data_IF_347566471035
#
_entry.id   IF_347566471035
#
_cell.length_a   1.000
_cell.length_b   1.000
_cell.length_c   1.000
_cell.angle_alpha   90.00
_cell.angle_beta   90.00
_cell.angle_gamma   90.00
#
_symmetry.space_group_name_H-M   'P 1'
#
loop_
_entity.id
_entity.type
_entity.pdbx_description
1 polymer ?
#
# COMPACT_ATOMS: atom_id res chain seq x y z
N UNK A 1 6.08 -7.28 -55.85
CA UNK A 1 5.27 -7.73 -54.80
C UNK A 1 4.74 -5.99 -54.95
N UNK A 2 3.64 -5.87 -55.16
CA UNK A 2 2.62 -4.71 -54.99
C UNK A 2 1.78 -4.55 -54.07
N UNK A 3 1.90 -3.47 -53.09
CA UNK A 3 1.36 -3.76 -52.17
C UNK A 3 0.23 -2.30 -51.78
N UNK A 4 -0.66 -2.23 -52.36
CA UNK A 4 -1.84 -1.00 -52.41
C UNK A 4 -2.30 -1.05 -51.02
N UNK A 5 -2.18 -0.59 -49.99
CA UNK A 5 -2.68 -0.38 -49.07
C UNK A 5 -3.67 0.97 -48.54
N UNK A 6 -5.19 0.95 -49.30
CA UNK A 6 -6.02 1.93 -48.96
C UNK A 6 -6.22 1.64 -47.38
N UNK A 7 -5.88 2.17 -47.00
CA UNK A 7 -6.35 1.98 -44.87
C UNK A 7 -7.24 3.59 -44.83
N UNK A 8 -8.36 3.37 -44.76
CA UNK A 8 -9.04 4.52 -43.97
C UNK A 8 -9.43 4.23 -43.11
N UNK A 9 -8.22 3.98 -41.57
CA UNK A 9 -8.34 3.57 -40.01
C UNK A 9 -8.58 4.86 -39.29
N UNK A 10 -9.13 5.44 -38.63
CA UNK A 10 -8.96 6.35 -37.59
C UNK A 10 -8.61 5.75 -37.25
N UNK A 11 -7.12 6.13 -36.07
CA UNK A 11 -6.51 5.69 -35.40
C UNK A 11 -6.40 6.92 -33.75
N UNK A 12 -7.11 6.53 -32.85
CA UNK A 12 -7.42 6.90 -31.81
C UNK A 12 -6.01 6.83 -30.63
N UNK A 13 -5.17 8.04 -30.36
CA UNK A 13 -4.32 7.93 -28.90
C UNK A 13 -4.59 8.61 -27.68
N UNK A 14 -5.77 7.77 -26.99
CA UNK A 14 -6.11 8.66 -25.77
C UNK A 14 -4.81 7.81 -24.22
N UNK A 15 -4.08 6.82 -24.51
CA UNK A 15 -3.46 7.06 -22.85
C UNK A 15 -1.91 6.69 -23.58
N UNK A 16 -0.53 7.16 -22.67
CA UNK A 16 0.53 7.25 -23.01
C UNK A 16 0.92 5.83 -23.68
N UNK A 17 0.41 4.98 -23.05
CA UNK A 17 0.89 3.64 -23.36
C UNK A 17 0.66 3.28 -24.60
N UNK A 18 -0.18 4.31 -25.67
CA UNK A 18 -0.08 4.59 -27.31
C UNK A 18 0.52 4.74 -28.02
N UNK A 19 1.45 5.49 -27.49
CA UNK A 19 2.59 6.27 -28.31
C UNK A 19 3.67 5.28 -28.79
N UNK A 20 3.97 4.38 -28.54
CA UNK A 20 4.95 3.63 -28.70
C UNK A 20 4.64 2.97 -30.22
N UNK A 21 3.19 3.08 -30.39
CA UNK A 21 2.40 2.71 -31.20
C UNK A 21 2.21 3.57 -32.18
N UNK A 22 1.81 5.06 -31.96
CA UNK A 22 1.67 5.69 -32.70
C UNK A 22 3.20 6.21 -33.49
N UNK A 23 4.16 5.94 -32.86
CA UNK A 23 5.65 6.37 -33.39
C UNK A 23 5.34 5.31 -34.91
N UNK A 24 5.10 4.52 -34.82
CA UNK A 24 5.50 3.09 -35.49
C UNK A 24 4.65 3.49 -36.91
N UNK A 25 3.23 4.08 -36.60
CA UNK A 25 2.91 4.44 -37.67
C UNK A 25 3.17 5.66 -38.71
N UNK A 26 3.93 6.52 -37.68
CA UNK A 26 4.08 7.73 -38.12
C UNK A 26 5.53 7.81 -38.76
N UNK A 27 6.52 6.97 -38.81
CA UNK A 27 7.43 6.50 -39.37
C UNK A 27 7.49 5.51 -40.47
N UNK A 28 5.98 5.01 -40.46
CA UNK A 28 5.90 4.51 -41.76
C UNK A 28 4.81 4.69 -42.88
N UNK A 29 4.47 6.26 -42.31
CA UNK A 29 3.96 7.35 -43.11
C UNK A 29 4.92 8.55 -43.67
N UNK A 30 6.16 8.30 -43.18
CA UNK A 30 7.39 9.21 -43.04
C UNK A 30 7.05 10.68 -42.51
N UNK A 31 6.29 10.41 -41.16
CA UNK A 31 5.62 11.84 -40.77
C UNK A 31 6.33 12.30 -39.48
N UNK A 32 6.74 13.65 -39.28
CA UNK A 32 7.18 13.99 -37.55
C UNK A 32 5.85 14.56 -37.16
N UNK A 33 6.40 14.01 -35.62
CA UNK A 33 5.45 13.77 -34.57
C UNK A 33 5.73 15.08 -34.20
N UNK A 34 4.26 15.65 -33.79
CA UNK A 34 3.98 16.98 -32.99
C UNK A 34 4.08 16.33 -31.46
N UNK A 35 5.32 16.39 -30.94
CA UNK A 35 5.40 16.33 -29.32
C UNK A 35 4.66 17.25 -28.40
N UNK A 36 4.38 18.67 -29.02
CA UNK A 36 4.38 19.47 -28.44
C UNK A 36 2.57 19.77 -28.44
N UNK A 37 1.92 19.53 -29.40
CA UNK A 37 0.38 19.23 -29.27
C UNK A 37 -0.03 18.07 -28.76
N UNK A 38 0.65 16.94 -28.88
CA UNK A 38 -0.07 15.62 -27.81
C UNK A 38 0.29 15.92 -26.51
N UNK A 39 1.61 16.63 -25.84
CA UNK A 39 1.61 16.56 -24.81
C UNK A 39 0.52 17.86 -24.22
N UNK A 40 -0.01 19.01 -25.40
CA UNK A 40 -1.12 19.68 -24.32
C UNK A 40 -2.58 19.00 -25.05
N UNK A 41 -3.15 18.20 -25.94
CA UNK A 41 -4.14 17.49 -25.72
C UNK A 41 -4.22 16.27 -24.26
N UNK A 42 -2.82 15.92 -24.09
CA UNK A 42 -2.74 14.65 -23.02
C UNK A 42 -2.90 14.81 -21.53
N UNK A 43 -2.35 16.20 -21.65
CA UNK A 43 -2.16 17.39 -20.41
C UNK A 43 -0.97 16.76 -19.41
N UNK A 44 -0.08 16.44 -20.12
CA UNK A 44 1.27 15.91 -19.55
C UNK A 44 2.56 17.09 -20.31
N UNK A 45 3.49 16.59 -19.20
CA UNK A 45 5.06 17.21 -19.92
C UNK A 45 5.36 16.86 -21.66
N UNK A 46 6.11 17.70 -22.12
CA UNK A 46 6.63 17.53 -23.50
C UNK A 46 7.77 16.12 -23.39
N UNK A 47 8.74 16.22 -22.42
CA UNK A 47 9.89 15.11 -22.01
C UNK A 47 9.08 13.39 -21.57
N UNK A 48 7.54 13.70 -21.15
CA UNK A 48 6.93 12.87 -20.66
C UNK A 48 6.69 11.54 -22.13
N UNK A 49 5.71 12.80 -22.81
CA UNK A 49 5.89 11.92 -24.48
C UNK A 49 6.60 11.93 -25.28
N UNK A 50 7.80 12.57 -25.02
CA UNK A 50 9.00 11.89 -25.40
C UNK A 50 9.31 10.55 -25.26
N UNK A 51 10.04 10.54 -23.66
CA UNK A 51 9.87 9.34 -22.66
C UNK A 51 9.04 7.46 -23.31
N UNK A 52 7.67 8.44 -23.65
CA UNK A 52 6.75 7.34 -23.73
C UNK A 52 6.82 6.67 -25.07
N UNK A 53 7.29 7.25 -26.17
CA UNK A 53 7.65 7.51 -27.92
C UNK A 53 8.62 6.53 -28.01
N UNK A 54 9.75 6.33 -26.77
CA UNK A 54 10.92 5.31 -27.20
C UNK A 54 10.49 4.54 -26.38
N UNK A 55 9.50 4.25 -25.82
CA UNK A 55 9.17 3.35 -25.53
C UNK A 55 9.08 2.67 -23.80
N UNK A 56 9.32 3.92 -23.10
CA UNK A 56 9.00 3.38 -21.96
C UNK A 56 8.05 2.92 -21.31
N UNK A 57 8.64 2.12 -20.24
CA UNK A 57 7.14 1.00 -19.83
C UNK A 57 7.33 1.69 -17.59
N UNK A 58 6.20 2.16 -17.72
CA UNK A 58 6.47 2.39 -15.88
C UNK A 58 6.74 1.24 -15.38
N UNK A 59 7.65 1.30 -13.79
CA UNK A 59 8.13 0.11 -13.23
C UNK A 59 7.23 -0.05 -12.46
N UNK A 60 6.32 -1.50 -12.27
CA UNK A 60 5.44 -1.42 -11.12
C UNK A 60 6.28 -1.86 -9.75
N UNK A 61 5.72 -1.36 -8.82
CA UNK A 61 6.41 -1.94 -7.14
C UNK A 61 5.77 -3.19 -7.19
N UNK A 62 7.17 -3.34 -6.98
CA UNK A 62 7.61 -4.88 -6.64
C UNK A 62 6.86 -5.40 -5.40
N UNK A 63 5.91 -6.28 -5.50
CA UNK A 63 4.89 -7.21 -4.20
C UNK A 63 6.00 -7.74 -3.46
N UNK A 64 6.81 -7.24 -2.79
CA UNK A 64 7.52 -7.80 -1.52
C UNK A 64 6.81 -8.16 -0.48
N UNK A 65 6.51 -9.41 -0.22
CA UNK A 65 6.58 -10.39 1.08
C UNK A 65 6.92 -9.25 2.37
N UNK A 66 6.19 -9.18 3.40
CA UNK A 66 6.91 -8.77 5.04
C UNK A 66 7.28 -9.97 5.53
N UNK A 67 8.44 -9.52 6.61
CA UNK A 67 9.53 -10.62 7.13
C UNK A 67 8.63 -11.12 8.22
N UNK A 68 7.45 -11.02 8.51
CA UNK A 68 6.84 -11.03 9.43
C UNK A 68 5.64 -12.04 8.55
N UNK A 69 5.35 -12.29 7.37
CA UNK A 69 4.86 -13.47 6.61
C UNK A 69 4.54 -14.58 6.96
N UNK A 70 5.96 -15.37 7.20
CA UNK A 70 6.34 -16.54 7.45
C UNK A 70 5.40 -17.33 9.10
N UNK A 71 5.67 -15.70 9.65
CA UNK A 71 4.80 -16.05 11.03
C UNK A 71 3.21 -15.97 10.87
N UNK A 72 2.67 -15.78 10.07
CA UNK A 72 1.15 -15.73 9.91
C UNK A 72 0.47 -16.43 10.82
N UNK A 73 0.67 -17.32 10.40
CA UNK A 73 0.00 -18.97 11.06
C UNK A 73 0.06 -19.27 12.26
N UNK A 74 1.49 -18.92 12.55
CA UNK A 74 1.67 -19.16 14.15
C UNK A 74 1.40 -17.82 15.12
N UNK A 75 1.28 -16.41 14.43
CA UNK A 75 0.32 -15.79 14.90
C UNK A 75 -1.19 -15.65 14.96
N UNK A 76 -1.62 -16.66 13.92
CA UNK A 76 -3.29 -16.94 14.04
C UNK A 76 -3.28 -18.25 15.27
N UNK A 77 -2.35 -18.85 15.27
CA UNK A 77 -2.65 -20.05 16.27
C UNK A 77 -2.69 -19.29 18.09
N UNK A 78 -1.31 -18.69 17.72
CA UNK A 78 -1.23 -17.88 19.11
C UNK A 78 -2.40 -16.72 19.82
N UNK A 79 -3.54 -16.15 18.58
CA UNK A 79 -4.42 -15.30 18.86
C UNK A 79 -6.13 -16.40 18.66
N UNK A 80 -5.38 -18.02 18.51
CA UNK A 80 -6.80 -18.34 18.55
C UNK A 80 -7.63 -18.64 20.33
N UNK A 81 -9.12 -18.33 20.33
CA UNK A 81 -9.32 -18.63 21.42
C UNK A 81 -8.97 -20.04 22.69
N UNK A 82 -8.34 -21.09 21.77
CA UNK A 82 -8.35 -22.51 22.28
C UNK A 82 -6.50 -22.33 22.69
N UNK A 83 -6.12 -21.23 22.87
CA UNK A 83 -4.52 -21.13 23.23
C UNK A 83 -4.83 -20.72 24.54
N UNK A 84 -3.99 -21.29 25.38
CA UNK A 84 -4.08 -21.06 27.12
C UNK A 84 -3.08 -20.12 26.92
N UNK A 85 -2.10 -19.28 26.23
CA UNK A 85 -1.78 -18.18 26.72
C UNK A 85 -2.33 -16.98 25.56
N UNK A 86 -2.91 -16.16 26.48
CA UNK A 86 -3.63 -15.23 26.32
C UNK A 86 -2.68 -13.42 26.07
N UNK A 87 -2.37 -12.71 24.96
CA UNK A 87 -1.47 -11.98 24.97
C UNK A 87 -2.08 -10.75 24.52
N UNK A 88 -2.54 -9.80 25.59
CA UNK A 88 -3.28 -8.10 25.93
C UNK A 88 -3.08 -7.03 25.04
N UNK A 89 -1.11 -7.04 24.55
CA UNK A 89 -0.64 -6.15 24.22
C UNK A 89 0.26 -6.44 23.05
N UNK A 90 0.24 -6.17 21.79
CA UNK A 90 0.79 -6.30 20.97
C UNK A 90 2.17 -5.96 21.09
N UNK A 91 2.81 -5.50 21.83
CA UNK A 91 4.29 -5.56 22.03
C UNK A 91 4.62 -7.21 22.88
N UNK A 92 3.69 -7.52 23.65
CA UNK A 92 4.12 -8.38 24.36
C UNK A 92 4.20 -10.01 23.83
N UNK A 93 3.15 -9.71 22.66
CA UNK A 93 3.20 -10.76 21.21
C UNK A 93 4.20 -10.77 20.42
N UNK A 94 4.96 -9.52 20.02
CA UNK A 94 6.22 -9.58 19.84
C UNK A 94 7.51 -9.64 20.35
N UNK A 95 7.09 -9.41 21.19
CA UNK A 95 8.66 -9.87 22.23
C UNK A 95 8.33 -11.56 22.47
N UNK A 96 7.24 -11.82 22.80
CA UNK A 96 7.66 -13.75 23.13
C UNK A 96 8.05 -14.30 20.87
N UNK A 97 7.57 -13.94 20.01
CA UNK A 97 7.80 -13.55 18.69
C UNK A 97 9.56 -13.84 18.57
N UNK A 98 9.91 -12.97 19.03
CA UNK A 98 11.40 -12.25 18.89
C UNK A 98 12.22 -13.17 19.77
N UNK A 99 11.45 -13.85 20.80
CA UNK A 99 12.49 -14.51 22.34
C UNK A 99 12.76 -16.05 21.62
N UNK A 100 11.61 -16.36 21.44
CA UNK A 100 10.97 -17.73 21.03
C UNK A 100 11.13 -18.16 19.77
N UNK A 101 10.69 -17.41 18.63
CA UNK A 101 10.86 -18.42 17.44
C UNK A 101 11.54 -17.36 16.37
N UNK A 102 12.91 -16.21 16.87
CA UNK A 102 13.40 -15.95 16.15
C UNK A 102 13.22 -15.13 15.42
N UNK A 103 11.97 -13.94 15.70
CA UNK A 103 11.57 -13.25 14.63
C UNK A 103 12.37 -12.04 14.82
N UNK A 104 13.01 -12.13 13.37
CA UNK A 104 13.77 -10.34 13.46
C UNK A 104 13.26 -9.70 12.86
N UNK A 105 12.20 -8.73 13.45
CA UNK A 105 11.91 -7.15 12.79
C UNK A 105 11.57 -6.16 13.99
N UNK A 106 11.89 -4.59 13.95
CA UNK A 106 11.57 -4.40 15.03
C UNK A 106 9.98 -4.21 14.86
N UNK A 107 9.88 -3.77 16.28
CA UNK A 107 8.45 -3.68 17.29
C UNK A 107 7.12 -2.37 15.91
N UNK A 108 8.06 -1.75 15.22
CA UNK A 108 7.06 -0.42 14.51
C UNK A 108 6.85 -0.98 13.39
N UNK A 109 7.06 -1.98 12.95
CA UNK A 109 6.87 -2.61 11.41
C UNK A 109 6.36 -4.23 12.12
N UNK A 110 6.09 -4.90 13.06
CA UNK A 110 5.04 -5.60 13.30
C UNK A 110 4.07 -5.15 14.05
N UNK A 111 3.93 -4.04 14.45
CA UNK A 111 2.58 -3.11 14.87
C UNK A 111 1.77 -2.79 14.12
N UNK A 112 2.51 -2.18 12.64
CA UNK A 112 1.86 -2.09 11.53
C UNK A 112 1.40 -3.20 10.44
N UNK A 113 2.13 -4.28 10.80
CA UNK A 113 1.46 -5.82 10.19
C UNK A 113 0.36 -5.60 11.35
N UNK A 114 0.48 -6.37 11.77
CA UNK A 114 -0.74 -6.72 13.22
C UNK A 114 -2.31 -5.68 12.70
N UNK A 115 -1.59 -4.51 12.68
CA UNK A 115 -2.74 -3.23 12.22
C UNK A 115 -3.47 -3.42 10.67
N UNK A 116 -2.56 -3.77 9.74
CA UNK A 116 -2.98 -4.10 8.51
C UNK A 116 -4.19 -5.53 8.52
N UNK A 117 -3.34 -6.52 9.42
CA UNK A 117 -4.49 -7.23 9.37
C UNK A 117 -6.32 -7.52 10.57
N UNK A 118 -6.79 -7.42 9.75
CA UNK A 118 -8.03 -6.97 10.67
C UNK A 118 -8.73 -8.04 11.57
N UNK A 119 -7.73 -9.31 11.33
CA UNK A 119 -7.87 -10.45 12.14
C UNK A 119 -7.60 -10.41 13.47
N UNK A 120 -6.18 -9.98 13.09
CA UNK A 120 -5.00 -9.66 14.41
C UNK A 120 -5.66 -8.29 15.13
N UNK A 121 -5.91 -7.29 14.36
CA UNK A 121 -6.55 -6.39 15.10
C UNK A 121 -7.63 -6.18 16.07
N UNK A 122 -8.41 -6.56 15.42
CA UNK A 122 -9.91 -7.11 15.78
C UNK A 122 -9.24 -7.60 17.25
N UNK A 123 -9.06 -8.84 17.24
CA UNK A 123 -8.13 -9.48 18.63
C UNK A 123 -7.95 -8.33 19.64
N UNK A 124 -6.82 -7.60 19.44
CA UNK A 124 -6.35 -6.61 20.37
C UNK A 124 -7.07 -5.48 20.99
N UNK A 125 -8.58 -5.27 19.69
CA UNK A 125 -9.57 -4.10 19.92
C UNK A 125 -10.42 -4.78 21.11
N UNK A 126 -11.13 -5.94 20.73
CA UNK A 126 -11.76 -6.82 21.55
C UNK A 126 -11.20 -6.56 23.30
N UNK A 127 -9.95 -7.06 23.30
CA UNK A 127 -9.35 -6.63 24.81
C UNK A 127 -8.50 -5.45 25.14
N UNK A 128 -9.49 -4.87 25.08
CA UNK A 128 -9.20 -3.03 25.48
C UNK A 128 -9.67 -2.99 26.72
N UNK A 129 -9.14 -3.34 27.94
CA UNK A 129 -9.90 -3.34 29.08
C UNK A 129 -10.73 -1.86 28.97
N UNK A 130 -11.67 -1.67 29.86
CA UNK A 130 -12.50 -0.26 30.06
C UNK A 130 -11.75 0.57 30.23
N UNK A 131 -11.67 2.00 29.68
CA UNK A 131 -10.89 3.09 30.52
C UNK A 131 -11.30 2.87 31.91
N UNK A 132 -10.08 3.09 31.93
CA UNK A 132 -10.22 3.42 33.74
C UNK A 132 -10.53 4.71 33.82
N UNK A 133 -11.98 4.67 34.90
CA UNK A 133 -13.46 5.37 35.32
C UNK A 133 -12.62 7.32 35.29
N UNK A 134 -12.44 8.06 34.28
CA UNK A 134 -11.93 9.30 34.45
C UNK A 134 -12.27 9.53 36.29
N UNK A 135 -10.91 9.91 36.96
CA UNK A 135 -10.68 10.57 38.26
C UNK A 135 -11.08 11.57 38.30
N UNK A 136 -12.46 11.49 39.18
CA UNK A 136 -13.24 12.90 39.36
C UNK A 136 -11.74 13.94 40.24
N UNK A 137 -11.69 14.68 39.56
CA UNK A 137 -10.81 15.89 40.24
C UNK A 137 -11.49 16.27 41.82
N UNK A 138 -10.58 15.98 42.74
CA UNK A 138 -10.93 15.87 44.32
C UNK A 138 -10.93 17.83 44.27
N UNK A 139 -12.00 18.66 44.87
CA UNK A 139 -12.09 19.92 45.54
C UNK A 139 -11.51 19.77 46.78
N UNK A 140 -10.93 21.21 47.11
CA UNK A 140 -11.58 21.35 48.63
C UNK A 140 -12.26 21.76 49.45
N UNK A 141 -12.57 20.42 50.14
CA UNK A 141 -13.67 21.11 51.15
C UNK A 141 -13.59 21.39 52.35
N UNK A 142 -14.44 21.98 52.85
CA UNK A 142 -14.05 23.11 54.11
C UNK A 142 -14.16 22.01 55.22
N UNK A 143 -13.14 22.48 56.65
CA UNK A 143 -13.20 21.71 57.29
C UNK A 143 -13.75 21.21 57.95
N UNK A 144 -14.41 19.93 58.69
CA UNK A 144 -15.35 19.02 59.39
C UNK A 144 -16.64 18.60 57.95
N UNK A 145 -16.70 19.02 56.36
CA UNK A 145 -17.16 18.14 55.56
C UNK A 145 -16.39 16.78 55.00
N UNK A 146 -16.42 15.81 55.08
CA UNK A 146 -16.60 15.19 54.17
C UNK A 146 -16.52 15.05 52.73
N UNK A 147 -15.57 14.88 51.61
CA UNK A 147 -15.81 15.18 50.45
C UNK A 147 -16.58 13.43 49.79
#
# INVERSE_FOLDING_TARGET
MKLSLDINTDYEVTTLSDLPKLKIVMESLNMKINKSEIARQMNVDRRTVEKYLNGFKPSVNRKKQSKIDPYYDLIKDLLSEECEQKFFYKRVLWQYLKDNHGLNCAYSTFRTYIRKHDSFNNYFKKGRQKSTPVGTTRFETKPGCQA
#
